data_IF_383658556774
#
_entry.id   IF_383658556774
#
_cell.length_a   1.000
_cell.length_b   1.000
_cell.length_c   1.000
_cell.angle_alpha   90.00
_cell.angle_beta   90.00
_cell.angle_gamma   90.00
#
_symmetry.space_group_name_H-M   'P 1'
#
loop_
_entity.id
_entity.type
_entity.pdbx_description
1 polymer ?
#
# COMPACT_ATOMS: atom_id res chain seq x y z
N UNK A 1 -7.78 -3.78 19.99
CA UNK A 1 -6.76 -4.36 19.41
C UNK A 1 -6.31 -4.03 17.68
N UNK A 2 -5.16 -4.29 17.03
CA UNK A 2 -4.93 -3.46 16.03
C UNK A 2 -4.95 -4.08 14.88
N UNK A 3 -5.40 -3.89 13.72
CA UNK A 3 -5.02 -4.17 12.43
C UNK A 3 -3.93 -3.64 12.04
N UNK A 4 -2.98 -4.49 11.86
CA UNK A 4 -1.84 -4.50 11.06
C UNK A 4 -1.94 -4.69 8.97
N UNK A 5 -1.44 -3.69 9.31
CA UNK A 5 -1.26 -3.06 7.16
C UNK A 5 0.10 -3.22 6.75
N UNK A 6 0.56 -4.69 5.87
CA UNK A 6 2.07 -4.42 5.68
C UNK A 6 2.06 -4.16 4.32
N UNK A 7 2.79 -3.29 3.52
CA UNK A 7 2.75 -2.87 1.92
C UNK A 7 3.82 -3.12 1.23
N UNK A 8 3.87 -4.22 -0.11
CA UNK A 8 4.92 -4.68 -0.70
C UNK A 8 4.43 -4.10 -1.84
N UNK A 9 5.38 -3.10 -2.76
CA UNK A 9 5.14 -2.60 -4.19
C UNK A 9 4.73 -3.48 -5.26
N UNK A 10 3.93 -3.35 -6.36
CA UNK A 10 3.29 -1.90 -6.18
C UNK A 10 2.22 -1.33 -5.71
N UNK A 11 1.26 -2.87 -5.44
CA UNK A 11 0.49 -2.65 -5.05
C UNK A 11 -0.50 -3.71 -3.67
N UNK A 12 0.78 -4.62 -3.34
CA UNK A 12 0.50 -5.71 -3.04
C UNK A 12 0.25 -5.43 -1.29
N UNK A 13 -0.75 -5.55 -0.86
CA UNK A 13 -1.23 -5.44 0.49
C UNK A 13 -1.43 -6.72 1.52
N UNK A 14 -0.88 -7.02 2.45
CA UNK A 14 -1.44 -7.86 3.68
C UNK A 14 -1.85 -7.35 4.84
N UNK A 15 -3.15 -7.41 5.02
CA UNK A 15 -4.08 -7.12 6.28
C UNK A 15 -4.00 -7.79 7.36
N UNK A 16 -3.50 -8.05 8.53
CA UNK A 16 -3.49 -9.01 9.30
C UNK A 16 -4.82 -8.51 10.22
N UNK A 17 -5.56 -9.37 11.06
CA UNK A 17 -6.46 -8.84 11.72
C UNK A 17 -6.32 -10.35 12.85
N UNK A 18 -6.97 -10.53 13.92
CA UNK A 18 -6.76 -10.99 15.17
C UNK A 18 -7.19 -12.73 14.41
N UNK A 19 -7.55 -12.74 13.84
CA UNK A 19 -8.39 -13.77 13.01
C UNK A 19 -7.39 -14.59 12.10
N UNK A 20 -7.45 -13.13 10.84
CA UNK A 20 -7.25 -13.53 9.60
C UNK A 20 -6.30 -12.67 8.94
N UNK A 21 -5.67 -13.69 7.96
CA UNK A 21 -4.88 -13.03 6.97
C UNK A 21 -5.10 -13.04 5.65
N UNK A 22 -5.32 -11.65 5.23
CA UNK A 22 -6.09 -11.35 4.11
C UNK A 22 -5.12 -10.66 2.82
N UNK A 23 -4.86 -10.84 1.98
CA UNK A 23 -3.72 -10.36 0.37
C UNK A 23 -5.07 -9.90 0.07
N UNK A 24 -4.54 -8.28 -0.55
CA UNK A 24 -4.87 -7.40 -1.84
C UNK A 24 -4.33 -7.62 -2.61
N UNK A 25 -3.96 -7.63 -4.27
CA UNK A 25 -3.57 -7.88 -5.11
C UNK A 25 -1.40 -8.42 -4.63
N UNK A 26 -2.06 -9.82 -4.65
CA UNK A 26 -0.18 -10.42 -4.50
C UNK A 26 0.09 -10.56 -5.48
N UNK A 27 0.61 -9.66 -5.97
CA UNK A 27 2.19 -10.11 -7.74
C UNK A 27 3.24 -9.30 -6.88
N UNK A 28 3.99 -10.55 -7.24
CA UNK A 28 5.80 -10.23 -7.04
C UNK A 28 6.56 -9.29 -8.06
N UNK A 29 7.02 -8.52 -7.80
CA UNK A 29 7.52 -7.81 -8.56
C UNK A 29 9.08 -8.04 -7.95
N UNK A 30 10.08 -9.15 -8.75
CA UNK A 30 11.37 -9.49 -8.83
C UNK A 30 12.52 -8.43 -8.37
N UNK A 31 12.36 -7.70 -9.98
CA UNK A 31 13.07 -5.93 -10.11
C UNK A 31 13.01 -5.37 -9.48
N UNK A 32 11.61 -5.00 -8.52
CA UNK A 32 11.41 -3.88 -7.59
C UNK A 32 12.86 -4.30 -6.30
N UNK A 33 13.07 -5.78 -6.19
CA UNK A 33 13.84 -5.78 -4.61
C UNK A 33 14.98 -6.23 -5.56
N UNK A 34 15.86 -6.57 -7.04
CA UNK A 34 17.05 -6.49 -7.48
C UNK A 34 18.04 -5.04 -8.14
N UNK A 35 18.32 -5.25 -8.01
CA UNK A 35 19.61 -3.67 -8.09
C UNK A 35 19.33 -3.15 -9.60
N UNK A 36 17.81 -3.58 -10.64
CA UNK A 36 17.85 -3.35 -12.17
C UNK A 36 16.33 -2.82 -12.12
N UNK A 37 15.88 -1.62 -11.58
CA UNK A 37 14.43 -0.89 -11.80
C UNK A 37 14.36 -0.90 -13.29
N UNK A 38 15.15 -0.86 -14.46
CA UNK A 38 14.53 -0.75 -15.69
C UNK A 38 13.56 -1.95 -16.31
N UNK A 39 13.80 -2.83 -15.85
CA UNK A 39 13.16 -3.92 -16.08
C UNK A 39 12.02 -4.53 -15.27
N UNK A 40 10.94 -4.62 -15.83
CA UNK A 40 9.68 -5.07 -14.62
C UNK A 40 9.73 -6.65 -15.42
N UNK A 41 10.49 -7.72 -14.10
CA UNK A 41 10.27 -8.94 -14.00
C UNK A 41 9.44 -9.41 -12.92
N UNK A 42 8.21 -10.16 -13.51
CA UNK A 42 7.63 -11.18 -12.04
C UNK A 42 8.00 -12.43 -11.93
N UNK A 43 7.49 -13.20 -11.00
CA UNK A 43 8.20 -14.21 -10.41
C UNK A 43 7.38 -15.32 -11.26
N UNK A 44 8.18 -16.17 -12.20
CA UNK A 44 7.21 -17.45 -12.78
C UNK A 44 7.99 -19.05 -12.08
N UNK A 45 7.03 -19.85 -12.10
CA UNK A 45 7.47 -21.17 -11.39
C UNK A 45 8.44 -22.08 -12.17
N UNK A 46 9.19 -22.60 -12.09
CA UNK A 46 9.03 -22.91 -10.47
C UNK A 46 10.40 -22.21 -9.47
N UNK A 47 10.30 -20.90 -10.15
CA UNK A 47 11.45 -19.48 -9.79
C UNK A 47 11.62 -19.76 -8.27
N UNK A 48 12.04 -20.19 -7.49
CA UNK A 48 11.86 -19.86 -5.92
C UNK A 48 11.81 -18.71 -5.62
N UNK A 49 10.88 -18.13 -4.63
CA UNK A 49 10.54 -16.67 -4.37
C UNK A 49 11.76 -16.03 -3.70
N UNK A 50 12.97 -15.93 -4.37
CA UNK A 50 14.47 -14.82 -4.54
C UNK A 50 13.37 -13.59 -4.58
N UNK A 51 13.44 -13.04 -3.41
CA UNK A 51 13.48 -11.67 -3.08
C UNK A 51 11.78 -11.39 -1.64
N UNK A 52 11.11 -12.09 -1.83
CA UNK A 52 10.59 -12.29 -0.64
C UNK A 52 10.82 -11.55 0.70
N UNK A 53 10.32 -10.34 1.29
CA UNK A 53 11.28 -10.28 2.27
C UNK A 53 11.35 -11.13 3.77
N UNK A 54 10.65 -12.35 3.54
CA UNK A 54 10.36 -12.97 4.73
C UNK A 54 9.11 -14.23 4.26
N UNK A 55 9.34 -15.32 5.18
CA UNK A 55 8.57 -16.22 4.93
C UNK A 55 7.04 -15.87 5.32
N UNK A 56 6.13 -16.00 4.39
CA UNK A 56 4.73 -14.90 4.06
C UNK A 56 3.81 -16.15 5.05
N UNK A 57 3.04 -15.86 5.93
CA UNK A 57 1.70 -16.33 6.55
C UNK A 57 0.93 -16.80 5.45
N UNK A 58 0.51 -18.07 5.22
CA UNK A 58 -0.52 -18.12 3.97
C UNK A 58 -1.61 -17.69 4.47
N UNK A 59 -2.51 -17.49 3.44
CA UNK A 59 -3.76 -16.39 2.95
C UNK A 59 -5.43 -16.97 3.61
N UNK A 60 -5.82 -16.73 4.47
CA UNK A 60 -7.51 -17.41 4.58
C UNK A 60 -7.96 -16.20 3.60
N UNK A 61 -7.47 -15.47 2.73
CA UNK A 61 -8.44 -15.00 1.58
C UNK A 61 -7.29 -13.86 1.02
N UNK A 62 -7.68 -14.14 -0.31
CA UNK A 62 -6.55 -13.19 -1.26
C UNK A 62 -7.90 -12.55 -2.46
N UNK A 63 -7.58 -11.14 -2.28
CA UNK A 63 -8.57 -10.44 -3.49
C UNK A 63 -7.76 -9.71 -4.56
N UNK A 64 -8.46 -9.96 -5.37
CA UNK A 64 -7.85 -9.47 -6.86
C UNK A 64 -8.44 -8.19 -7.28
N UNK A 65 -7.84 -7.41 -7.72
CA UNK A 65 -8.85 -5.81 -8.23
C UNK A 65 -9.24 -6.36 -10.04
N UNK A 66 -8.51 -6.63 -10.53
CA UNK A 66 -7.97 -6.95 -12.03
C UNK A 66 -6.92 -7.66 -12.62
N UNK A 67 -7.28 -7.96 -14.00
CA UNK A 67 -6.46 -9.10 -14.65
C UNK A 67 -4.93 -8.59 -14.92
N UNK A 68 -4.54 -7.47 -14.50
CA UNK A 68 -3.22 -7.39 -14.83
C UNK A 68 -1.73 -7.97 -14.29
N UNK A 69 -0.79 -7.78 -14.58
CA UNK A 69 0.07 -8.57 -14.38
C UNK A 69 0.83 -8.64 -12.93
N UNK A 70 0.76 -6.85 -12.44
CA UNK A 70 1.07 -6.40 -11.27
C UNK A 70 0.37 -6.09 -10.01
N UNK A 71 -0.92 -7.34 -10.64
CA UNK A 71 -1.86 -7.04 -9.28
C UNK A 71 -2.63 -8.98 -9.21
N UNK A 72 -2.62 -9.80 -10.78
CA UNK A 72 -3.03 -10.88 -10.34
C UNK A 72 -2.05 -11.94 -10.92
N UNK A 73 -1.67 -12.52 -10.43
CA UNK A 73 -0.24 -13.61 -10.70
C UNK A 73 -0.69 -15.17 -9.80
N UNK A 74 -1.04 -15.82 -10.94
CA UNK A 74 -1.49 -17.07 -10.81
C UNK A 74 -0.41 -17.60 -9.53
N UNK A 75 0.67 -18.01 -10.02
CA UNK A 75 2.32 -18.05 -9.16
C UNK A 75 1.86 -18.02 -7.97
N UNK A 76 1.94 -16.66 -7.44
CA UNK A 76 1.69 -15.65 -6.18
C UNK A 76 0.71 -16.20 -5.47
N UNK A 77 -0.57 -16.41 -6.12
CA UNK A 77 -1.83 -16.51 -5.41
C UNK A 77 -1.61 -17.92 -5.05
N UNK A 78 -0.68 -19.02 -5.95
CA UNK A 78 -0.82 -20.56 -5.48
C UNK A 78 0.25 -20.50 -4.02
N UNK A 79 0.93 -20.00 -4.36
CA UNK A 79 2.31 -19.94 -2.82
C UNK A 79 1.35 -19.08 -1.72
N UNK A 80 0.18 -18.44 -1.50
CA UNK A 80 0.17 -18.19 -0.97
C UNK A 80 -1.46 -18.96 -0.14
N UNK A 81 -2.00 -19.71 -1.41
CA UNK A 81 -3.33 -20.34 -0.73
C UNK A 81 -2.81 -21.62 -0.20
N UNK A 82 -4.12 -21.93 0.67
CA UNK A 82 -4.11 -23.02 1.46
C UNK A 82 -5.54 -23.86 1.24
N UNK A 83 -5.77 -25.22 1.28
CA UNK A 83 -7.22 -25.58 1.03
C UNK A 83 -8.12 -24.79 1.29
N UNK A 84 -8.49 -23.77 2.33
CA UNK A 84 -9.73 -22.99 2.72
C UNK A 84 -9.30 -21.67 2.38
N UNK A 85 -8.30 -21.18 1.44
CA UNK A 85 -8.25 -19.84 1.25
C UNK A 85 -9.10 -19.39 0.20
N UNK A 86 -10.25 -19.01 0.55
CA UNK A 86 -11.60 -18.00 -0.51
C UNK A 86 -10.33 -16.77 -1.30
N UNK A 87 -10.70 -16.80 -2.21
CA UNK A 87 -9.95 -16.39 -3.79
C UNK A 87 -10.80 -15.80 -4.60
N UNK A 88 -10.81 -14.00 -4.22
CA UNK A 88 -11.91 -13.32 -5.08
C UNK A 88 -11.37 -12.59 -5.78
N UNK A 89 -12.34 -12.07 -7.30
CA UNK A 89 -11.76 -11.41 -8.44
C UNK A 89 -12.69 -10.99 -9.43
N UNK A 90 -12.69 -9.90 -9.83
CA UNK A 90 -13.62 -9.77 -10.89
C UNK A 90 -13.64 -10.92 -12.41
N UNK A 91 -14.37 -11.03 -13.32
CA UNK A 91 -14.66 -12.38 -14.12
C UNK A 91 -13.43 -12.34 -15.02
N UNK A 92 -12.00 -11.60 -15.31
CA UNK A 92 -11.24 -11.45 -15.87
C UNK A 92 -10.01 -12.12 -15.42
N UNK A 93 -9.97 -11.85 -13.69
CA UNK A 93 -9.01 -12.92 -13.10
C UNK A 93 -8.82 -14.49 -13.71
N UNK A 94 -10.74 -14.96 -14.22
CA UNK A 94 -10.43 -16.56 -14.05
C UNK A 94 -9.56 -16.63 -15.55
N UNK A 95 -9.41 -15.77 -16.04
CA UNK A 95 -8.40 -16.32 -17.20
C UNK A 95 -6.54 -16.50 -16.82
N UNK A 96 -6.58 -15.80 -15.81
CA UNK A 96 -4.67 -15.83 -14.92
C UNK A 96 -4.93 -16.81 -14.02
N UNK A 97 -5.93 -16.83 -13.06
CA UNK A 97 -6.19 -17.88 -11.91
C UNK A 97 -6.70 -19.05 -12.65
N UNK A 98 -7.51 -19.46 -13.14
CA UNK A 98 -7.96 -20.70 -13.40
C UNK A 98 -9.23 -20.94 -12.59
N UNK A 99 -9.49 -21.98 -12.27
CA UNK A 99 -10.31 -22.45 -11.07
C UNK A 99 -10.29 -22.41 -9.80
N UNK A 100 -10.84 -21.96 -9.21
CA UNK A 100 -11.08 -21.68 -7.13
C UNK A 100 -10.96 -20.25 -6.89
N UNK A 101 -11.34 -19.61 -7.99
CA UNK A 101 -11.56 -18.41 -7.72
C UNK A 101 -13.51 -17.73 -7.62
N UNK A 102 -14.26 -16.98 -6.93
CA UNK A 102 -15.23 -16.56 -6.97
C UNK A 102 -15.08 -15.35 -7.49
N UNK A 103 -15.91 -15.07 -8.43
CA UNK A 103 -16.10 -13.85 -9.36
C UNK A 103 -16.74 -12.80 -8.19
N UNK A 104 -16.30 -11.92 -8.60
CA UNK A 104 -16.82 -10.69 -7.85
C UNK A 104 -17.70 -9.39 -9.09
N UNK A 105 -18.36 -8.65 -8.54
CA UNK A 105 -18.66 -7.43 -9.73
C UNK A 105 -18.55 -6.60 -8.58
N UNK A 106 -18.40 -5.20 -9.00
CA UNK A 106 -18.84 -4.26 -8.11
C UNK A 106 -20.16 -3.84 -7.87
N UNK A 107 -20.10 -3.18 -6.49
CA UNK A 107 -21.08 -2.84 -5.52
C UNK A 107 -21.48 -4.38 -4.82
N UNK A 108 -21.09 -5.53 -5.14
CA UNK A 108 -21.01 -6.60 -4.12
C UNK A 108 -20.70 -6.42 -2.63
N UNK A 109 -21.46 -6.99 -1.84
CA UNK A 109 -21.14 -7.55 -0.64
C UNK A 109 -20.79 -8.40 0.29
N UNK A 110 -19.81 -9.21 0.78
CA UNK A 110 -19.55 -10.63 0.90
C UNK A 110 -19.35 -10.59 2.51
N UNK A 111 -20.19 -10.89 3.68
CA UNK A 111 -19.68 -11.61 4.75
C UNK A 111 -18.65 -12.71 4.88
N UNK A 112 -18.09 -12.31 5.78
CA UNK A 112 -17.14 -13.71 6.01
C UNK A 112 -16.35 -13.75 7.29
N UNK A 113 -17.42 -14.24 8.65
CA UNK A 113 -16.86 -14.27 9.93
C UNK A 113 -17.07 -12.83 10.57
N UNK A 114 -16.08 -12.25 10.95
CA UNK A 114 -16.48 -10.74 11.70
C UNK A 114 -15.73 -9.75 10.63
N UNK A 115 -15.43 -9.97 8.89
CA UNK A 115 -15.32 -9.66 8.11
C UNK A 115 -16.16 -9.34 6.96
N UNK A 116 -16.32 -7.72 6.26
CA UNK A 116 -17.70 -7.51 5.34
C UNK A 116 -16.21 -7.02 4.57
N UNK A 117 -16.80 -7.63 3.15
CA UNK A 117 -16.05 -6.74 2.43
C UNK A 117 -17.12 -6.59 1.24
N UNK A 118 -17.04 -4.83 0.32
CA UNK A 118 -17.76 -4.59 -0.05
C UNK A 118 -16.84 -4.15 -1.59
N UNK A 119 -16.91 -4.57 -2.62
CA UNK A 119 -16.36 -4.46 -3.57
C UNK A 119 -17.15 -2.81 -4.14
N UNK A 120 -16.20 -2.28 -4.87
CA UNK A 120 -16.43 -0.56 -5.68
C UNK A 120 -16.61 -0.56 -7.25
N UNK A 121 -16.38 0.21 -7.92
CA UNK A 121 -15.90 0.75 -9.13
C UNK A 121 -14.42 0.87 -8.75
N UNK A 122 -13.96 0.28 -9.94
CA UNK A 122 -12.22 1.00 -9.88
C UNK A 122 -12.34 1.04 -12.04
N UNK A 123 -11.99 2.28 -12.58
CA UNK A 123 -11.71 2.32 -13.94
C UNK A 123 -11.38 3.53 -14.39
N UNK A 124 -10.79 3.89 -15.30
CA UNK A 124 -10.27 5.06 -16.18
C UNK A 124 -11.47 6.10 -16.69
N UNK A 125 -11.28 7.15 -16.42
CA UNK A 125 -12.47 8.11 -16.95
C UNK A 125 -12.08 8.86 -18.29
N UNK A 126 -12.47 9.43 -19.20
CA UNK A 126 -12.54 10.15 -20.39
C UNK A 126 -11.64 11.20 -19.88
N UNK A 127 -12.02 11.91 -18.69
CA UNK A 127 -11.40 13.65 -18.14
C UNK A 127 -10.98 12.89 -17.16
N UNK A 128 -10.08 11.52 -16.80
CA UNK A 128 -9.34 11.24 -15.65
C UNK A 128 -7.69 11.92 -16.02
N UNK A 129 -7.09 11.92 -15.37
CA UNK A 129 -5.75 12.01 -15.34
C UNK A 129 -4.72 11.14 -16.23
N UNK A 130 -5.00 9.58 -15.99
CA UNK A 130 -4.76 8.87 -15.86
C UNK A 130 -4.13 9.19 -17.95
N UNK A 131 -2.62 9.04 -18.75
CA UNK A 131 -2.41 9.18 -19.68
C UNK A 131 -2.81 7.92 -20.28
N UNK A 132 -2.89 6.73 -20.24
CA UNK A 132 -3.31 5.19 -20.67
C UNK A 132 -4.51 4.87 -19.98
N UNK A 133 -5.51 4.86 -20.75
CA UNK A 133 -7.07 4.64 -20.30
C UNK A 133 -6.93 3.39 -20.71
N UNK A 134 -5.99 2.21 -19.70
CA UNK A 134 -6.36 0.94 -19.93
C UNK A 134 -7.85 -0.16 -19.20
N UNK A 135 -8.01 0.74 -17.85
CA UNK A 135 -8.97 -0.24 -16.90
C UNK A 135 -10.39 0.34 -17.15
N UNK A 136 -10.77 -0.45 -17.82
CA UNK A 136 -12.76 0.26 -18.63
C UNK A 136 -13.42 -0.40 -17.09
N UNK A 137 -14.65 0.39 -17.21
CA UNK A 137 -15.95 0.28 -16.17
C UNK A 137 -16.13 -1.14 -16.27
N UNK A 138 -16.24 -1.67 -15.27
CA UNK A 138 -16.73 -3.41 -14.82
C UNK A 138 -15.77 -4.22 -15.17
N UNK A 139 -14.47 -3.84 -15.37
CA UNK A 139 -13.63 -5.33 -15.51
C UNK A 139 -12.45 -5.18 -14.47
N UNK A 140 -12.66 -4.19 -13.57
CA UNK A 140 -11.42 -3.86 -11.97
C UNK A 140 -12.84 -4.00 -11.19
N UNK A 141 -12.22 -4.14 -9.93
CA UNK A 141 -12.67 -3.57 -8.40
C UNK A 141 -12.04 -2.98 -7.49
N UNK A 142 -12.67 -1.99 -6.73
CA UNK A 142 -11.66 -1.76 -5.56
C UNK A 142 -12.25 -2.51 -4.65
N UNK A 143 -11.69 -2.63 -3.45
CA UNK A 143 -12.24 -3.45 -1.82
C UNK A 143 -12.12 -2.15 -1.39
N UNK A 144 -13.60 -2.56 -0.59
CA UNK A 144 -13.86 -1.84 1.09
C UNK A 144 -14.18 -2.82 2.32
N UNK A 145 -12.85 -3.03 2.53
CA UNK A 145 -12.92 -4.22 3.66
C UNK A 145 -13.02 -3.79 5.04
N UNK A 146 -14.28 -4.04 5.88
CA UNK A 146 -14.02 -3.61 7.23
C UNK A 146 -14.02 -4.78 7.94
N UNK A 147 -13.36 -5.03 8.83
CA UNK A 147 -12.61 -5.81 9.90
C UNK A 147 -12.32 -4.86 11.12
N UNK A 148 -13.05 -5.71 12.74
CA UNK A 148 -11.87 -5.16 13.86
C UNK A 148 -12.80 -3.37 14.03
N UNK A 149 -14.06 -3.03 13.25
CA UNK A 149 -14.04 -1.88 13.39
C UNK A 149 -13.43 -0.96 13.04
N UNK A 150 -13.05 -1.36 11.96
CA UNK A 150 -11.99 -0.31 11.07
C UNK A 150 -12.59 -0.71 9.48
N UNK A 151 -12.14 0.17 8.70
CA UNK A 151 -12.56 0.34 6.92
C UNK A 151 -11.31 0.83 6.67
N UNK A 152 -10.82 -0.06 5.53
CA UNK A 152 -10.06 -0.11 4.60
C UNK A 152 -9.73 -0.25 3.00
N UNK A 153 -9.70 1.11 2.37
CA UNK A 153 -10.44 0.78 1.35
C UNK A 153 -9.10 0.80 0.20
N UNK A 154 -9.07 -0.35 -1.15
CA UNK A 154 -8.19 -0.26 -1.57
C UNK A 154 -8.73 -0.20 -3.14
N UNK A 155 -8.62 1.41 -3.83
CA UNK A 155 -8.88 1.82 -4.73
C UNK A 155 -8.68 0.87 -5.96
N UNK A 156 -7.84 -0.11 -5.94
CA UNK A 156 -7.29 -0.96 -7.53
C UNK A 156 -6.51 0.23 -8.15
N UNK A 157 -6.85 -0.05 -9.50
CA UNK A 157 -6.27 1.11 -10.84
C UNK A 157 -7.16 1.58 -10.73
N UNK A 158 -7.29 3.26 -10.91
CA UNK A 158 -8.98 3.71 -11.51
C UNK A 158 -8.58 5.28 -11.03
N UNK A 159 -8.92 6.10 -11.79
CA UNK A 159 -9.03 7.01 -11.90
C UNK A 159 -9.83 7.92 -10.66
N UNK A 160 -9.90 9.15 -10.40
CA UNK A 160 -11.17 9.96 -9.52
C UNK A 160 -12.43 9.80 -10.04
N UNK A 161 -12.94 8.70 -9.32
CA UNK A 161 -14.83 8.57 -10.22
C UNK A 161 -15.60 9.34 -8.87
N UNK A 162 -17.11 8.84 -9.62
CA UNK A 162 -18.10 9.92 -8.33
C UNK A 162 -18.53 8.94 -7.68
N UNK A 163 -18.27 7.23 -7.53
CA UNK A 163 -18.50 6.71 -6.73
C UNK A 163 -17.82 6.54 -4.99
N UNK A 164 -16.68 7.04 -5.33
CA UNK A 164 -15.68 7.73 -4.17
C UNK A 164 -16.26 8.58 -3.19
N UNK A 165 -17.16 9.65 -3.41
CA UNK A 165 -17.88 10.32 -2.60
C UNK A 165 -18.72 9.44 -1.46
N UNK A 166 -18.92 8.07 -2.05
CA UNK A 166 -20.22 7.47 -1.17
C UNK A 166 -19.77 6.36 -0.36
N UNK A 167 -18.35 6.14 -0.16
CA UNK A 167 -17.75 4.84 0.59
C UNK A 167 -18.11 4.93 1.71
N UNK A 168 -18.66 6.06 2.42
CA UNK A 168 -18.77 6.39 3.81
C UNK A 168 -17.54 6.20 4.75
N UNK A 169 -17.63 6.26 5.79
CA UNK A 169 -16.35 6.63 6.95
C UNK A 169 -15.16 5.34 6.15
N UNK A 170 -14.25 6.12 5.96
CA UNK A 170 -12.71 5.41 5.57
C UNK A 170 -11.99 5.43 6.75
N UNK A 171 -11.10 4.23 7.43
CA UNK A 171 -9.93 4.69 7.98
C UNK A 171 -8.51 5.01 7.23
N UNK A 172 -8.64 3.93 6.43
CA UNK A 172 -7.22 4.06 5.71
C UNK A 172 -7.84 3.89 4.06
N UNK A 173 -7.02 5.11 3.43
CA UNK A 173 -7.43 4.65 1.41
C UNK A 173 -6.22 4.89 1.18
N UNK A 174 -5.79 3.74 0.63
CA UNK A 174 -4.76 3.26 -0.73
C UNK A 174 -5.16 3.67 -2.20
N UNK A 175 -3.97 4.85 -2.24
CA UNK A 175 -4.71 5.59 -3.66
C UNK A 175 -3.58 5.19 -4.82
N UNK A 176 -4.02 4.53 -5.91
CA UNK A 176 -2.62 4.72 -7.26
C UNK A 176 -2.57 5.87 -7.44
N UNK A 177 -0.81 6.51 -7.34
CA UNK A 177 -0.77 7.93 -8.12
C UNK A 177 0.23 7.86 -9.14
N UNK A 178 -0.11 6.71 -10.11
CA UNK A 178 0.84 6.65 -10.88
C UNK A 178 1.62 7.26 -12.30
N UNK A 179 0.28 8.09 -12.48
CA UNK A 179 -0.05 9.11 -13.71
C UNK A 179 -0.03 8.13 -15.00
N UNK A 180 0.31 7.24 -15.62
CA UNK A 180 -0.14 6.69 -16.74
C UNK A 180 -1.06 6.06 -16.85
N UNK A 181 -1.17 4.88 -16.25
CA UNK A 181 -2.77 3.78 -15.98
C UNK A 181 -3.60 4.41 -14.66
N UNK A 182 -3.52 5.09 -13.60
CA UNK A 182 -3.68 5.48 -12.67
C UNK A 182 -3.81 7.40 -12.67
N UNK A 183 -4.64 7.05 -11.36
CA UNK A 183 -4.27 9.00 -10.80
C UNK A 183 -3.27 9.74 -10.51
N UNK A 184 -2.59 10.87 -11.13
CA UNK A 184 -1.19 11.58 -10.68
C UNK A 184 -1.62 11.53 -9.59
N UNK A 185 -0.85 12.26 -9.03
CA UNK A 185 -1.02 13.04 -7.95
C UNK A 185 -1.91 14.23 -7.58
N UNK A 186 -2.27 15.02 -8.18
CA UNK A 186 -3.15 15.98 -8.59
C UNK A 186 -4.30 15.26 -7.90
N UNK A 187 -5.14 14.40 -9.26
CA UNK A 187 -6.43 13.66 -8.94
C UNK A 187 -6.54 12.89 -8.10
N UNK A 188 -5.43 11.99 -7.38
CA UNK A 188 -5.17 11.17 -6.21
C UNK A 188 -5.74 12.26 -4.81
N UNK A 189 -5.02 13.23 -4.50
CA UNK A 189 -6.01 14.55 -4.02
C UNK A 189 -6.89 14.81 -3.67
N UNK A 190 -7.38 14.89 -5.15
CA UNK A 190 -8.83 15.02 -5.08
C UNK A 190 -10.05 13.91 -4.65
N UNK A 191 -9.60 12.75 -5.09
CA UNK A 191 -9.89 11.29 -4.23
C UNK A 191 -9.55 11.34 -3.05
N UNK A 192 -8.63 11.48 -1.94
CA UNK A 192 -8.76 11.85 -1.06
C UNK A 192 -9.72 12.79 -0.55
N UNK A 193 -9.53 13.88 -0.44
CA UNK A 193 -10.69 14.82 -0.46
C UNK A 193 -11.95 14.58 -0.17
N UNK A 194 -12.22 13.84 -1.74
CA UNK A 194 -13.71 13.36 -1.67
C UNK A 194 -14.11 12.19 -0.84
N UNK A 195 -12.95 11.19 -0.40
CA UNK A 195 -13.01 9.92 0.46
C UNK A 195 -13.25 10.58 1.81
N UNK A 196 -12.35 11.37 2.13
CA UNK A 196 -12.26 11.67 3.65
C UNK A 196 -11.55 11.07 4.62
N UNK A 197 -10.32 10.03 4.55
CA UNK A 197 -10.19 9.16 5.06
C UNK A 197 -9.58 9.46 6.29
N UNK A 198 -9.43 8.57 7.15
CA UNK A 198 -8.65 9.05 8.17
C UNK A 198 -6.80 9.12 7.90
N UNK A 199 -6.61 7.95 7.03
CA UNK A 199 -5.22 7.95 6.60
C UNK A 199 -5.45 7.90 5.15
N UNK A 200 -4.24 8.41 3.82
CA UNK A 200 -4.08 8.01 2.90
C UNK A 200 -2.96 7.68 2.49
N UNK A 201 -2.92 6.84 1.93
CA UNK A 201 -1.57 5.35 1.49
C UNK A 201 -1.35 5.82 0.18
N UNK A 202 -0.62 6.78 -0.63
CA UNK A 202 -0.05 6.17 -2.27
C UNK A 202 0.44 5.00 -2.25
N UNK A 203 0.16 4.00 -2.99
CA UNK A 203 0.42 3.06 -4.05
C UNK A 203 0.89 3.34 -5.52
N UNK A 204 1.21 2.58 -6.17
CA UNK A 204 1.63 2.04 -7.38
C UNK A 204 1.78 3.48 -8.48
N UNK A 205 3.01 3.70 -7.57
CA UNK A 205 4.03 5.04 -7.83
C UNK A 205 4.56 5.31 -9.18
N UNK A 206 4.88 4.28 -10.02
CA UNK A 206 5.00 4.39 -10.78
C UNK A 206 6.97 5.59 -10.55
N UNK A 207 6.53 6.58 -11.39
CA UNK A 207 7.42 7.75 -12.00
C UNK A 207 6.68 8.36 -10.54
N UNK A 208 6.70 8.42 -9.96
CA UNK A 208 6.01 9.87 -9.09
C UNK A 208 5.85 9.82 -7.42
N UNK A 209 6.69 10.74 -7.14
CA UNK A 209 7.00 11.41 -6.21
C UNK A 209 6.02 11.00 -5.08
N UNK A 210 5.77 10.09 -3.98
CA UNK A 210 4.76 9.62 -2.53
C UNK A 210 5.12 11.32 -2.08
N UNK A 211 5.55 11.82 -1.66
CA UNK A 211 6.78 13.04 -1.01
C UNK A 211 5.42 14.10 -1.59
N UNK A 212 5.74 14.35 -2.99
CA UNK A 212 4.66 15.39 -3.57
C UNK A 212 3.36 14.64 -2.88
N UNK A 213 2.92 13.63 -3.17
CA UNK A 213 1.12 13.70 -2.31
C UNK A 213 1.01 13.95 -0.68
N UNK A 214 1.86 13.68 -0.14
CA UNK A 214 2.25 13.77 0.79
C UNK A 214 1.49 15.64 1.11
N UNK A 215 2.77 16.64 0.44
CA UNK A 215 2.45 17.56 0.55
C UNK A 215 1.50 18.25 -0.03
N UNK A 216 0.77 17.88 -0.99
CA UNK A 216 -0.42 18.19 -1.80
C UNK A 216 -1.56 18.00 -0.73
N UNK A 217 -1.66 17.01 0.08
CA UNK A 217 -2.37 16.32 1.04
C UNK A 217 -3.06 17.60 2.46
N UNK A 218 -1.50 17.95 2.48
CA UNK A 218 -1.56 19.23 3.77
C UNK A 218 -2.04 20.24 3.01
N UNK A 219 -3.11 20.89 3.95
CA UNK A 219 -3.46 21.87 3.51
C UNK A 219 -2.26 22.41 3.61
N UNK A 220 -2.48 23.21 2.60
CA UNK A 220 -1.62 25.23 2.39
C UNK A 220 -2.72 26.36 3.07
N UNK A 221 -2.08 26.74 4.37
CA UNK A 221 -2.76 27.80 5.23
C UNK A 221 -3.18 28.20 6.48
N UNK A 222 -3.17 29.48 6.42
CA UNK A 222 -2.67 29.56 8.03
C UNK A 222 -3.74 28.95 9.32
N UNK A 223 -3.51 29.01 10.56
CA UNK A 223 -4.05 28.62 11.73
C UNK A 223 -5.72 29.09 11.54
N UNK A 224 -6.70 28.66 11.16
CA UNK A 224 -7.82 29.10 11.54
C UNK A 224 -8.01 28.03 13.19
N UNK A 225 -8.67 29.17 13.98
CA UNK A 225 -9.34 28.37 15.48
C UNK A 225 -10.05 27.80 15.15
N UNK A 226 -10.47 26.23 14.69
CA UNK A 226 -11.77 25.63 14.82
C UNK A 226 -12.00 24.54 13.89
N UNK A 227 -10.87 23.38 13.77
CA UNK A 227 -11.26 21.72 13.03
C UNK A 227 -10.86 21.74 12.03
N UNK A 228 -9.64 21.36 11.72
CA UNK A 228 -9.02 20.42 10.67
C UNK A 228 -7.83 20.00 10.93
N UNK A 229 -8.29 18.26 11.24
CA UNK A 229 -6.84 17.18 11.27
C UNK A 229 -7.12 16.53 10.19
N UNK A 230 -6.34 16.88 8.88
CA UNK A 230 -5.97 15.82 7.96
C UNK A 230 -4.88 15.00 8.15
N UNK A 231 -5.14 13.99 7.86
CA UNK A 231 -4.22 12.82 7.83
C UNK A 231 -2.92 13.13 8.85
N UNK A 232 -2.19 12.03 9.60
CA UNK A 232 -1.15 11.48 9.98
C UNK A 232 -0.56 11.35 8.86
N UNK A 233 -0.06 11.36 7.44
CA UNK A 233 0.42 10.77 6.38
C UNK A 233 2.00 10.30 7.60
N UNK A 234 2.20 9.42 7.32
CA UNK A 234 3.93 8.48 7.59
C UNK A 234 4.98 9.27 5.93
N UNK A 235 5.23 10.09 6.76
CA UNK A 235 6.83 10.21 5.96
C UNK A 235 7.76 10.33 6.97
N UNK A 236 8.02 9.21 6.78
CA UNK A 236 9.91 8.99 6.77
C UNK A 236 10.10 7.57 6.79
N UNK A 237 10.76 7.36 5.98
CA UNK A 237 11.52 6.01 5.99
C UNK A 237 12.44 6.33 6.18
N UNK A 238 12.64 6.34 7.74
CA UNK A 238 14.10 6.53 8.77
C UNK A 238 14.34 5.52 9.71
N UNK A 239 14.76 5.08 9.22
CA UNK A 239 16.04 3.82 10.20
C UNK A 239 15.92 4.59 11.72
N UNK A 240 15.33 3.92 12.70
CA UNK A 240 15.74 3.91 14.16
C UNK A 240 16.20 3.13 14.48
N UNK A 241 17.47 2.86 14.77
CA UNK A 241 17.81 1.67 15.52
C UNK A 241 17.84 2.27 16.65
N UNK A 242 17.26 0.96 17.43
CA UNK A 242 16.46 0.70 19.02
C UNK A 242 17.94 0.10 19.10
N UNK A 243 18.93 0.40 19.83
CA UNK A 243 19.90 -0.67 20.82
C UNK A 243 20.22 0.41 22.00
N UNK A 244 18.79 0.27 23.14
CA UNK A 244 18.81 0.07 24.27
C UNK A 244 19.64 -0.44 24.83
N UNK A 245 20.85 -0.42 25.20
CA UNK A 245 21.75 -0.70 26.40
C UNK A 245 22.40 0.66 26.90
N UNK A 246 21.39 0.87 28.02
CA UNK A 246 21.97 1.59 29.22
C UNK A 246 23.12 1.49 29.65
N UNK A 247 24.08 2.50 29.76
CA UNK A 247 25.32 2.50 30.42
C UNK A 247 25.75 4.48 31.04
N UNK A 248 25.17 4.70 31.74
CA UNK A 248 25.66 5.82 32.16
C UNK A 248 27.10 6.61 31.87
N UNK A 249 27.78 7.54 30.98
CA UNK A 249 28.84 8.31 31.09
C UNK A 249 28.72 9.60 30.90
N UNK A 250 29.04 10.20 32.33
CA UNK A 250 29.29 11.65 32.63
C UNK A 250 30.34 12.16 31.68
N UNK A 251 30.33 13.81 31.25
CA UNK A 251 31.25 14.93 30.56
C UNK A 251 32.36 14.13 29.94
N UNK A 252 32.42 15.24 29.33
CA UNK A 252 33.34 16.71 28.11
C UNK A 252 32.72 17.52 27.14
N UNK A 253 33.50 18.74 28.13
CA UNK A 253 33.42 20.08 27.33
C UNK A 253 33.88 20.52 25.74
N UNK A 254 33.16 20.97 25.23
CA UNK A 254 33.79 21.40 23.66
C UNK A 254 34.72 21.90 23.57
N UNK A 255 35.52 21.53 22.35
CA UNK A 255 36.83 21.64 21.68
C UNK A 255 37.24 21.50 20.27
N UNK A 256 36.86 22.73 19.18
CA UNK A 256 37.59 22.17 17.76
C UNK A 256 36.38 22.04 16.76
N UNK A 257 35.59 22.79 16.39
CA UNK A 257 35.35 22.69 14.73
C UNK A 257 36.42 23.46 14.22
N UNK A 258 37.26 22.15 13.17
CA UNK A 258 37.52 22.36 11.77
C UNK A 258 38.11 21.26 11.35
N UNK A 259 38.45 20.19 11.52
CA UNK A 259 38.84 19.34 11.47
C UNK A 259 37.58 17.82 10.28
N UNK A 260 36.71 18.68 10.72
CA UNK A 260 35.54 17.10 9.82
C UNK A 260 35.06 17.46 8.42
N UNK A 261 35.74 18.06 7.85
CA UNK A 261 35.15 18.36 6.10
C UNK A 261 36.21 17.32 5.67
N UNK A 262 37.19 16.81 5.09
CA UNK A 262 37.43 16.07 4.47
C UNK A 262 37.29 14.65 4.95
N UNK A 263 36.94 13.58 6.08
CA UNK A 263 36.55 12.66 5.99
C UNK A 263 34.87 12.10 5.94
N UNK A 264 34.43 13.09 5.68
CA UNK A 264 32.71 12.91 5.64
C UNK A 264 32.70 12.59 4.18
N UNK A 265 33.26 13.03 3.25
CA UNK A 265 32.94 12.08 1.73
C UNK A 265 33.41 11.01 1.75
N UNK A 266 34.35 10.41 2.30
CA UNK A 266 34.92 9.08 2.04
C UNK A 266 33.96 8.34 2.72
N UNK A 267 33.35 8.53 3.62
CA UNK A 267 32.28 7.56 4.21
C UNK A 267 30.86 7.30 4.01
N UNK A 268 30.51 8.53 3.39
CA UNK A 268 29.21 8.52 2.60
C UNK A 268 29.44 7.66 1.25
N UNK A 269 30.15 7.29 0.68
CA UNK A 269 30.35 6.81 -0.90
C UNK A 269 30.44 5.23 -0.24
N UNK A 270 30.43 4.82 0.96
CA UNK A 270 30.78 3.54 1.04
C UNK A 270 29.36 2.39 2.15
N UNK A 271 28.76 3.37 2.55
CA UNK A 271 27.54 2.95 3.25
C UNK A 271 26.47 2.67 2.38
N UNK A 272 26.36 3.27 1.27
CA UNK A 272 25.23 2.96 -0.20
C UNK A 272 25.29 0.86 -0.15
N UNK A 273 25.92 0.36 0.49
CA UNK A 273 25.83 -1.19 0.54
C UNK A 273 25.28 -1.57 1.84
N UNK A 274 24.82 -1.21 2.57
CA UNK A 274 24.28 -1.85 3.81
C UNK A 274 22.90 -1.86 4.22
N UNK A 275 22.16 -0.89 3.76
CA UNK A 275 20.87 -0.22 3.82
C UNK A 275 19.92 -0.84 2.63
N UNK A 276 19.11 -1.90 2.83
CA UNK A 276 17.69 -2.02 2.92
C UNK A 276 17.50 -3.57 3.62
N UNK A 277 16.88 -3.61 4.78
CA UNK A 277 15.71 -4.69 4.57
C UNK A 277 14.55 -3.58 5.77
N UNK A 278 14.19 -2.80 5.63
CA UNK A 278 12.94 -2.75 6.36
C UNK A 278 11.41 -3.02 6.42
N UNK A 279 11.49 -4.26 7.73
CA UNK A 279 9.76 -4.38 7.98
C UNK A 279 9.51 -3.46 8.75
N UNK A 280 8.50 -3.04 8.21
CA UNK A 280 7.18 -1.87 8.75
C UNK A 280 6.55 -2.63 9.68
N UNK A 281 6.24 -2.58 10.92
CA UNK A 281 5.32 -2.97 11.95
C UNK A 281 4.73 -1.44 12.02
N UNK A 282 3.31 -0.88 11.73
CA UNK A 282 2.12 -0.07 11.74
C UNK A 282 1.60 -0.29 13.48
N UNK A 283 2.05 -0.54 14.76
CA UNK A 283 1.32 -0.76 15.51
C UNK A 283 0.38 0.97 16.15
N UNK A 284 -1.43 0.06 15.72
CA UNK A 284 -2.07 1.28 16.72
C UNK A 284 -2.03 1.28 17.89
N UNK A 285 -1.80 2.18 18.97
CA UNK A 285 -2.03 2.22 20.09
C UNK A 285 -2.51 3.62 19.97
N UNK A 286 -3.77 3.42 20.23
CA UNK A 286 -5.07 4.57 20.81
C UNK A 286 -5.09 4.42 22.10
N UNK A 287 -4.30 5.41 22.52
CA UNK A 287 -4.93 5.80 23.80
C UNK A 287 -6.25 6.76 23.98
N UNK A 288 -7.20 5.93 24.36
CA UNK A 288 -8.41 7.19 24.91
C UNK A 288 -7.96 8.06 26.64
N UNK A 289 -7.83 9.28 25.68
CA UNK A 289 -8.09 10.49 26.70
C UNK A 289 -9.54 10.50 27.26
N UNK A 290 -9.52 9.98 28.70
CA UNK A 290 -11.30 10.77 29.15
C UNK A 290 -11.59 11.73 29.02
#
# INVERSE_FOLDING_TARGET
MAIAIKWFPPSWIQIKTKFLIIYIDPAYLRTYFTKHPHKIEFSKWPDPIDGLPEKLAKADMVLLTHDHADHCKKVTVDRLRKKKTSVYGPKRCLKKIGTGIRVVVPEEEIFSGEVTIKTTHAYNTPDGSSTQKVHHRGNGVGYLLTAEGKTIYHAGDTDYIPEMTRLGPVDAALLPIGGTYTMDVGEAVKAAMAIKPKVAIPIHHLKSNPREFQKASQPNQPAQPGCWRLAKLFSSCETTNILTANRRISNIEPQNFEVWNRFAQSFLNRQNTLLRHSIFIIRYSIFAFS
#
